data_IF_071612723472
#
_entry.id   IF_071612723472
#
_cell.length_a   1.000
_cell.length_b   1.000
_cell.length_c   1.000
_cell.angle_alpha   90.00
_cell.angle_beta   90.00
_cell.angle_gamma   90.00
#
_symmetry.space_group_name_H-M   'P 1'
#
loop_
_entity.id
_entity.type
_entity.pdbx_description
1 polymer ?
#
# COMPACT_ATOMS: atom_id res chain seq x y z
N UNK A 1 45.55 38.85 -13.92
CA UNK A 1 43.80 39.41 -13.53
C UNK A 1 43.21 38.28 -13.31
N UNK A 2 42.75 37.33 -12.33
CA UNK A 2 42.03 36.60 -12.05
C UNK A 2 40.18 37.63 -12.41
N UNK A 3 39.39 37.04 -13.49
CA UNK A 3 37.70 37.36 -13.40
C UNK A 3 37.42 37.10 -11.53
N UNK A 4 36.92 37.94 -11.19
CA UNK A 4 36.14 38.10 -9.59
C UNK A 4 34.81 37.35 -9.98
N UNK A 5 34.37 36.44 -10.33
CA UNK A 5 33.31 35.87 -10.47
C UNK A 5 32.15 36.85 -9.67
N UNK A 6 31.56 37.52 -10.76
CA UNK A 6 30.40 38.65 -9.64
C UNK A 6 29.65 37.71 -9.20
N UNK A 7 29.69 37.39 -7.53
CA UNK A 7 28.99 37.01 -6.68
C UNK A 7 27.81 37.44 -6.62
N UNK A 8 26.15 37.22 -7.02
CA UNK A 8 25.34 38.00 -6.73
C UNK A 8 24.79 37.99 -5.00
N UNK A 9 25.04 39.46 -4.48
CA UNK A 9 25.21 39.69 -3.14
C UNK A 9 23.60 39.20 -2.29
N UNK A 10 22.95 38.76 -3.15
CA UNK A 10 21.75 37.60 -2.53
C UNK A 10 22.45 36.27 -2.50
N UNK A 11 22.84 35.87 -2.65
CA UNK A 11 24.00 34.37 -2.75
C UNK A 11 25.01 34.05 -1.79
N UNK A 12 25.39 35.58 -1.19
CA UNK A 12 27.02 35.52 -0.24
C UNK A 12 25.81 34.89 0.90
N UNK A 13 26.62 33.97 1.08
CA UNK A 13 26.63 33.63 2.78
C UNK A 13 26.43 34.43 4.37
N UNK A 14 26.75 35.29 3.60
CA UNK A 14 26.96 37.17 5.10
C UNK A 14 25.45 37.16 4.19
N UNK A 15 24.48 37.25 3.94
CA UNK A 15 23.64 37.59 3.52
C UNK A 15 21.94 37.24 4.21
N UNK A 16 21.58 37.82 4.97
CA UNK A 16 20.01 36.90 6.36
C UNK A 16 19.84 36.33 5.47
N UNK A 17 19.41 34.89 5.70
CA UNK A 17 18.64 33.52 5.28
C UNK A 17 16.91 34.13 5.32
N UNK A 18 16.56 34.67 6.17
CA UNK A 18 15.60 35.17 6.60
C UNK A 18 14.75 36.46 5.47
N UNK A 19 15.64 37.17 5.07
CA UNK A 19 15.40 38.12 4.06
C UNK A 19 14.97 37.60 2.71
N UNK A 20 15.60 36.64 2.48
CA UNK A 20 15.86 35.49 1.15
C UNK A 20 14.91 34.91 1.00
N UNK A 21 14.31 34.14 2.21
CA UNK A 21 13.40 33.46 2.42
C UNK A 21 11.79 34.89 2.04
N UNK A 22 12.33 35.61 2.83
CA UNK A 22 10.62 36.60 3.09
C UNK A 22 10.93 37.15 1.15
N UNK A 23 11.82 37.16 0.66
CA UNK A 23 11.96 37.08 -0.50
C UNK A 23 11.22 36.12 -2.06
N UNK A 24 11.63 35.11 -1.13
CA UNK A 24 11.19 33.85 -1.88
C UNK A 24 9.94 33.64 -1.88
N UNK A 25 9.04 33.83 -0.58
CA UNK A 25 7.37 34.02 -0.16
C UNK A 25 6.98 34.78 -0.95
N UNK A 26 7.26 36.11 -1.11
CA UNK A 26 6.74 36.93 -2.01
C UNK A 26 7.05 36.34 -3.51
N UNK A 27 7.98 36.21 -4.01
CA UNK A 27 7.40 35.41 -5.15
C UNK A 27 5.87 34.43 -5.11
N UNK A 28 5.19 35.24 -5.22
CA UNK A 28 3.50 34.87 -4.59
C UNK A 28 3.49 33.64 -5.18
N UNK A 29 2.88 32.86 -4.46
CA UNK A 29 1.95 32.04 -4.69
C UNK A 29 1.22 32.39 -4.60
N UNK A 30 0.85 33.46 -5.32
CA UNK A 30 -0.82 33.98 -5.54
C UNK A 30 -1.55 32.77 -5.66
N UNK A 31 -2.94 32.55 -4.58
CA UNK A 31 -3.99 31.90 -5.47
C UNK A 31 -4.37 32.15 -7.42
N UNK A 32 -4.65 31.01 -7.59
CA UNK A 32 -5.55 31.04 -8.52
C UNK A 32 -6.13 32.00 -9.05
N UNK A 33 -6.59 33.38 -9.64
CA UNK A 33 -7.76 33.85 -9.85
C UNK A 33 -8.27 32.84 -10.81
N UNK A 34 -9.44 32.80 -10.45
CA UNK A 34 -10.58 31.43 -11.26
C UNK A 34 -10.59 31.42 -13.00
N UNK A 35 -9.81 32.42 -13.31
CA UNK A 35 -10.18 32.36 -14.92
C UNK A 35 -8.43 32.23 -15.62
N UNK A 36 -7.48 31.93 -14.82
CA UNK A 36 -5.98 32.03 -15.92
C UNK A 36 -5.43 30.59 -15.11
N UNK A 37 -5.74 29.50 -16.30
CA UNK A 37 -4.94 28.00 -15.85
C UNK A 37 -3.48 28.21 -16.07
N UNK A 38 -2.74 29.09 -15.42
CA UNK A 38 -1.27 28.66 -15.26
C UNK A 38 -0.67 28.40 -13.99
N UNK A 39 -0.78 27.17 -13.63
CA UNK A 39 0.12 26.21 -12.68
C UNK A 39 1.61 26.82 -12.76
N UNK A 40 2.43 28.07 -13.03
CA UNK A 40 3.43 28.32 -13.41
C UNK A 40 4.09 28.79 -12.36
N UNK A 41 3.41 28.86 -10.88
CA UNK A 41 4.70 29.78 -10.02
C UNK A 41 5.41 28.80 -8.79
N UNK A 42 4.83 27.39 -8.98
CA UNK A 42 5.99 26.08 -8.29
C UNK A 42 6.98 26.04 -9.24
N UNK A 43 6.91 25.84 -10.50
CA UNK A 43 8.34 26.03 -11.41
C UNK A 43 8.86 26.81 -10.76
N UNK A 44 8.70 28.35 -10.94
CA UNK A 44 9.62 29.22 -10.16
C UNK A 44 10.04 29.01 -9.44
N UNK A 45 9.76 28.51 -8.01
CA UNK A 45 10.65 28.02 -6.88
C UNK A 45 11.46 26.56 -7.55
N UNK A 46 10.78 26.07 -7.72
CA UNK A 46 11.84 24.53 -8.18
C UNK A 46 12.90 24.81 -9.07
N UNK A 47 12.65 25.86 -10.03
CA UNK A 47 13.61 26.40 -10.67
C UNK A 47 14.68 27.04 -9.94
N UNK A 48 14.40 27.91 -9.13
CA UNK A 48 15.13 28.61 -8.00
C UNK A 48 16.39 27.67 -7.83
N UNK A 49 15.28 26.83 -6.52
CA UNK A 49 16.01 26.03 -6.42
C UNK A 49 16.83 24.78 -6.71
N UNK A 50 17.08 24.95 -8.10
CA UNK A 50 18.33 24.60 -9.03
C UNK A 50 19.19 25.19 -9.74
N UNK A 51 19.37 26.78 -9.15
CA UNK A 51 20.15 27.63 -9.39
C UNK A 51 21.08 27.79 -8.55
N UNK A 52 21.15 27.43 -7.57
CA UNK A 52 22.11 27.83 -6.57
C UNK A 52 21.70 26.70 -5.09
N UNK A 53 23.02 26.44 -4.70
CA UNK A 53 23.07 25.03 -3.47
C UNK A 53 22.33 25.63 -2.17
N UNK A 54 22.62 26.91 -1.67
CA UNK A 54 22.21 28.17 -0.56
C UNK A 54 20.67 27.86 -1.18
N UNK A 55 20.36 28.37 -2.06
CA UNK A 55 18.76 28.41 -2.42
C UNK A 55 17.74 27.15 -2.25
N UNK A 56 18.66 26.27 -2.46
CA UNK A 56 18.13 25.05 -2.78
C UNK A 56 17.60 24.02 -1.10
N UNK A 57 18.79 24.68 -0.63
CA UNK A 57 19.49 24.39 0.70
C UNK A 57 17.78 24.88 1.86
N UNK A 58 17.87 26.37 1.70
CA UNK A 58 16.88 27.50 1.93
C UNK A 58 15.21 26.95 1.69
N UNK A 59 15.12 26.76 0.53
CA UNK A 59 13.75 26.08 0.38
C UNK A 59 13.79 24.88 0.77
N UNK A 60 14.26 24.10 0.96
CA UNK A 60 14.31 22.61 1.55
C UNK A 60 14.11 22.92 3.32
N UNK A 61 15.23 23.59 3.87
CA UNK A 61 14.61 23.85 5.39
C UNK A 61 13.19 24.85 5.36
N UNK A 62 12.63 25.70 4.83
CA UNK A 62 11.66 26.14 4.75
C UNK A 62 10.26 25.00 4.73
N UNK A 63 10.13 24.39 3.52
CA UNK A 63 9.70 23.13 3.06
C UNK A 63 9.24 21.94 4.11
N UNK A 64 10.37 21.61 4.88
CA UNK A 64 10.39 20.88 6.27
C UNK A 64 9.57 21.81 7.24
N UNK A 65 9.92 23.04 7.52
CA UNK A 65 9.41 23.63 8.28
C UNK A 65 8.16 23.69 8.20
N UNK A 66 7.14 24.46 7.21
CA UNK A 66 5.83 23.98 6.98
C UNK A 66 5.28 22.98 7.11
N UNK A 67 6.06 21.80 6.75
CA UNK A 67 5.38 20.73 6.75
C UNK A 67 5.18 20.45 8.22
N UNK A 68 6.16 20.94 9.07
CA UNK A 68 5.93 20.17 10.19
C UNK A 68 5.21 20.67 11.15
N UNK A 69 5.07 22.67 10.99
CA UNK A 69 3.87 23.02 11.30
C UNK A 69 2.21 22.37 10.46
N UNK A 70 2.50 22.15 9.77
CA UNK A 70 1.03 21.71 9.34
C UNK A 70 0.88 19.99 9.91
N UNK A 71 1.48 18.91 10.33
CA UNK A 71 1.31 17.82 10.89
C UNK A 71 1.45 18.27 12.06
N UNK A 72 2.22 19.20 12.99
CA UNK A 72 1.81 19.29 14.39
C UNK A 72 -0.12 19.65 14.72
N UNK A 73 -0.14 20.50 13.72
CA UNK A 73 -1.56 21.38 13.94
C UNK A 73 -2.81 20.39 13.39
N UNK A 74 -2.55 19.50 12.32
CA UNK A 74 -3.68 19.30 11.84
C UNK A 74 -4.11 17.36 11.27
N UNK A 75 -2.33 16.96 11.71
CA UNK A 75 -2.24 15.36 11.16
C UNK A 75 -0.91 14.92 11.76
N UNK A 76 -1.22 15.17 12.98
CA UNK A 76 -0.53 14.74 14.44
C UNK A 76 -0.04 13.23 14.43
N UNK A 77 -0.56 12.10 14.15
CA UNK A 77 -0.58 10.98 13.74
C UNK A 77 -0.20 10.44 12.87
N UNK A 78 0.31 11.19 11.39
CA UNK A 78 0.81 11.15 10.25
C UNK A 78 2.10 10.13 10.20
N UNK A 79 3.20 11.07 10.89
CA UNK A 79 4.52 10.48 11.26
C UNK A 79 4.35 8.83 12.21
N UNK A 80 3.33 8.89 12.47
CA UNK A 80 3.38 6.97 13.22
C UNK A 80 2.54 6.62 11.95
N UNK A 81 1.46 6.64 11.26
CA UNK A 81 0.80 6.24 10.42
C UNK A 81 1.67 5.54 9.30
N UNK A 82 2.37 6.23 8.88
CA UNK A 82 2.99 6.70 7.74
C UNK A 82 4.29 6.56 8.00
N UNK A 83 5.30 6.20 8.06
CA UNK A 83 7.04 6.04 8.71
C UNK A 83 7.95 6.84 7.88
N UNK A 84 8.15 7.78 7.86
CA UNK A 84 9.23 8.10 7.38
C UNK A 84 10.31 9.02 8.18
N UNK A 85 11.56 9.19 8.00
CA UNK A 85 12.71 9.40 8.60
C UNK A 85 12.75 11.67 8.47
N UNK A 86 12.64 11.83 9.30
CA UNK A 86 12.13 13.47 9.76
C UNK A 86 12.81 14.40 8.91
N UNK A 87 14.23 13.46 8.54
CA UNK A 87 14.94 14.88 7.13
C UNK A 87 14.04 14.76 5.86
N UNK A 88 13.51 13.44 5.54
CA UNK A 88 12.64 13.48 4.51
C UNK A 88 11.36 13.79 4.88
N UNK A 89 11.13 14.24 5.46
CA UNK A 89 9.18 14.83 5.45
C UNK A 89 9.49 16.20 4.54
N UNK A 90 8.74 16.30 3.92
CA UNK A 90 8.15 17.63 3.11
C UNK A 90 7.14 17.36 2.28
N UNK A 91 6.84 18.16 1.08
CA UNK A 91 5.17 18.56 0.72
C UNK A 91 4.79 17.22 0.25
N UNK A 92 6.27 16.51 -0.42
CA UNK A 92 5.86 14.75 -1.18
C UNK A 92 5.26 13.79 -0.33
N UNK A 93 5.53 13.86 0.92
CA UNK A 93 5.32 13.17 2.11
C UNK A 93 4.06 13.46 2.39
N UNK A 94 4.05 14.53 2.55
CA UNK A 94 2.73 15.14 3.25
C UNK A 94 1.62 14.91 1.87
N UNK A 95 1.56 14.97 0.85
CA UNK A 95 0.74 14.67 -0.28
C UNK A 95 0.50 12.99 -0.22
N UNK A 96 1.87 12.23 0.32
CA UNK A 96 1.60 10.90 0.48
C UNK A 96 0.65 10.59 1.58
N UNK A 97 0.48 11.29 2.56
CA UNK A 97 0.02 11.03 3.64
C UNK A 97 -1.70 11.04 3.56
N UNK A 98 -1.53 12.71 2.86
CA UNK A 98 -3.25 12.87 2.92
C UNK A 98 -3.92 12.08 1.14
N UNK A 99 -3.44 11.92 0.69
CA UNK A 99 -3.48 10.39 -0.46
C UNK A 99 -3.79 9.13 -0.18
N UNK A 100 -2.89 8.81 1.31
CA UNK A 100 -3.04 7.34 2.00
C UNK A 100 -4.46 7.82 2.77
N UNK A 101 -4.76 8.85 3.57
CA UNK A 101 -6.08 8.56 4.20
C UNK A 101 -7.18 8.45 3.44
N UNK A 102 -6.90 9.25 1.70
CA UNK A 102 -7.93 9.75 1.27
C UNK A 102 -8.08 8.32 0.57
N UNK A 103 -7.41 7.37 0.37
CA UNK A 103 -7.77 5.59 -0.24
C UNK A 103 -8.28 4.69 1.41
N UNK A 104 -8.09 5.33 2.11
CA UNK A 104 -8.41 4.34 3.32
C UNK A 104 -10.00 4.71 3.23
N UNK A 105 -10.30 6.41 3.34
CA UNK A 105 -11.46 6.67 3.34
C UNK A 105 -12.23 6.10 2.38
N UNK A 106 -11.69 5.89 0.88
CA UNK A 106 -12.86 5.28 -0.18
C UNK A 106 -12.67 3.64 0.18
N UNK A 107 -11.68 2.89 0.67
CA UNK A 107 -11.95 1.69 1.09
C UNK A 107 -13.19 2.05 1.69
N UNK A 108 -12.52 2.28 3.28
CA UNK A 108 -14.25 2.27 3.74
C UNK A 108 -15.30 2.41 3.66
N UNK A 109 -15.42 3.43 2.75
CA UNK A 109 -16.82 3.69 2.44
C UNK A 109 -17.68 2.75 1.48
N UNK A 110 -16.36 1.78 1.02
CA UNK A 110 -17.32 0.41 0.25
C UNK A 110 -17.56 -1.10 1.43
N UNK A 111 -16.34 -0.86 2.25
CA UNK A 111 -16.73 -1.59 3.25
C UNK A 111 -17.88 -1.60 4.11
N UNK A 112 -18.28 -0.27 4.30
CA UNK A 112 -19.31 0.06 5.08
C UNK A 112 -20.41 0.50 4.36
N UNK A 113 -20.87 0.09 2.87
CA UNK A 113 -21.86 0.60 2.56
C UNK A 113 -23.10 -0.27 2.83
N UNK A 114 -24.19 0.37 2.99
CA UNK A 114 -25.46 -0.42 3.35
C UNK A 114 -25.75 -1.25 2.35
N UNK A 115 -25.45 -1.19 0.93
CA UNK A 115 -25.54 -2.60 0.07
C UNK A 115 -24.47 -3.45 0.32
N UNK A 116 -23.78 -3.07 0.74
CA UNK A 116 -22.93 -4.45 0.99
C UNK A 116 -23.24 -5.62 1.98
N UNK A 117 -23.48 -6.81 1.87
CA UNK A 117 -23.67 -7.89 2.37
C UNK A 117 -23.62 -8.46 3.25
N UNK A 118 -21.68 -7.81 3.40
CA UNK A 118 -20.83 -8.69 3.97
C UNK A 118 -19.95 -7.61 4.57
N UNK A 119 -20.79 -6.30 4.48
CA UNK A 119 -19.90 -4.91 5.24
C UNK A 119 -19.72 -5.21 6.62
N UNK A 120 -18.26 -4.10 7.36
CA UNK A 120 -17.82 -4.21 8.27
C UNK A 120 -19.13 -3.46 9.22
N UNK A 121 -18.95 -4.26 10.25
CA UNK A 121 -20.07 -3.87 11.30
C UNK A 121 -19.16 -2.57 12.06
N UNK A 122 -20.11 -1.63 12.57
CA UNK A 122 -20.17 -0.21 13.09
C UNK A 122 -18.87 -0.28 14.05
N UNK A 123 -19.44 -1.56 15.09
CA UNK A 123 -18.30 -1.84 15.84
C UNK A 123 -16.79 -1.93 15.75
N UNK A 124 -16.65 -2.84 14.78
CA UNK A 124 -15.31 -3.21 14.18
C UNK A 124 -14.72 -2.42 13.05
N UNK A 125 -15.43 -1.10 13.08
CA UNK A 125 -15.33 -0.19 11.86
C UNK A 125 -13.47 0.50 12.18
N UNK A 126 -13.52 0.94 13.76
CA UNK A 126 -12.29 1.32 14.18
C UNK A 126 -11.23 0.10 13.69
N UNK A 127 -11.21 -1.28 13.96
CA UNK A 127 -10.21 -1.74 13.92
C UNK A 127 -10.30 -1.94 12.44
N UNK A 128 -10.95 -1.85 11.66
CA UNK A 128 -11.29 -2.28 10.31
C UNK A 128 -9.94 -1.34 9.72
N UNK A 129 -10.15 0.53 10.38
CA UNK A 129 -9.56 1.04 9.27
C UNK A 129 -8.08 1.26 10.33
N UNK A 130 -7.75 0.86 11.48
CA UNK A 130 -6.23 0.53 11.90
C UNK A 130 -5.60 -0.46 11.13
N UNK A 131 -6.37 -1.49 11.01
CA UNK A 131 -5.68 -2.60 10.00
C UNK A 131 -4.93 -1.97 9.00
N UNK A 132 -6.28 -0.95 8.21
CA UNK A 132 -5.61 -0.73 7.05
C UNK A 132 -4.41 0.42 7.37
N UNK A 133 -4.45 0.78 7.84
CA UNK A 133 -2.88 1.80 8.29
C UNK A 133 -1.83 0.70 8.40
N UNK A 134 -2.07 0.00 9.55
CA UNK A 134 -1.17 -1.15 9.80
C UNK A 134 -1.03 -1.88 8.27
N UNK A 135 -1.74 -1.64 6.92
CA UNK A 135 -1.14 -2.62 5.68
C UNK A 135 -0.24 -1.52 5.33
N UNK A 136 -0.63 -0.57 5.03
CA UNK A 136 0.57 1.17 4.85
C UNK A 136 1.82 0.52 5.57
N UNK A 137 1.92 0.39 6.88
CA UNK A 137 3.28 -0.47 7.32
C UNK A 137 3.71 -1.54 6.91
N UNK A 138 2.87 -2.17 6.57
CA UNK A 138 3.23 -3.69 6.13
C UNK A 138 3.92 -3.79 5.18
N UNK A 139 3.35 -3.29 3.56
CA UNK A 139 3.72 -2.77 2.64
C UNK A 139 5.03 -1.58 2.13
N UNK A 140 5.02 -0.98 3.07
CA UNK A 140 6.42 0.18 2.87
C UNK A 140 7.91 -0.77 3.68
N UNK A 141 7.74 -2.09 4.24
CA UNK A 141 8.83 -3.16 3.89
C UNK A 141 8.99 -3.29 2.68
N UNK A 142 10.44 -3.52 2.67
CA UNK A 142 10.97 -4.27 1.46
C UNK A 142 11.04 -5.39 0.96
N UNK A 143 11.08 -6.44 1.95
CA UNK A 143 10.74 -8.06 2.06
C UNK A 143 10.31 -8.54 2.55
N UNK A 144 9.56 -10.16 2.03
CA UNK A 144 8.56 -10.86 3.14
C UNK A 144 9.12 -11.19 3.83
N UNK A 145 10.76 -11.64 4.58
CA UNK A 145 11.14 -11.77 5.90
C UNK A 145 10.71 -10.50 6.92
N UNK A 146 11.12 -9.51 6.40
CA UNK A 146 10.96 -7.96 7.52
C UNK A 146 9.53 -8.43 7.66
N UNK A 147 8.25 -8.48 6.89
CA UNK A 147 6.50 -8.51 7.16
C UNK A 147 6.72 -9.66 8.67
N UNK A 148 7.35 -10.17 7.89
CA UNK A 148 6.97 -11.73 8.81
C UNK A 148 7.74 -11.71 10.47
N UNK A 149 8.84 -10.74 10.83
CA UNK A 149 9.30 -10.17 11.28
C UNK A 149 8.20 -9.48 12.21
N UNK A 150 8.09 -8.30 11.25
CA UNK A 150 7.12 -7.72 12.14
C UNK A 150 5.54 -8.04 12.63
N UNK A 151 4.87 -9.11 12.48
CA UNK A 151 3.83 -9.68 12.24
C UNK A 151 4.17 -10.77 13.52
N UNK A 152 5.19 -11.22 13.88
CA UNK A 152 5.61 -12.00 15.00
C UNK A 152 5.47 -10.94 16.41
N UNK A 153 5.85 -9.76 15.69
CA UNK A 153 6.39 -8.83 17.26
C UNK A 153 4.91 -7.90 17.37
N UNK A 154 3.79 -8.02 16.57
CA UNK A 154 2.71 -7.44 17.00
C UNK A 154 1.76 -8.05 17.65
N UNK A 155 1.16 -7.11 18.50
CA UNK A 155 0.16 -7.19 19.69
C UNK A 155 -1.12 -8.10 19.04
N UNK A 156 -1.83 -9.01 19.27
CA UNK A 156 -2.98 -9.84 19.28
C UNK A 156 -3.94 -8.92 18.43
N UNK A 157 -3.65 -7.90 19.20
CA UNK A 157 -5.22 -6.43 18.80
C UNK A 157 -4.68 -5.85 17.54
N UNK A 158 -3.15 -5.93 17.53
CA UNK A 158 -3.17 -5.32 15.88
C UNK A 158 -3.29 -6.30 15.19
N UNK A 159 -2.41 -7.50 15.00
CA UNK A 159 -2.54 -8.90 14.36
C UNK A 159 -4.36 -9.23 13.93
N UNK A 160 -5.56 -8.84 14.90
CA UNK A 160 -7.04 -9.18 14.53
C UNK A 160 -7.16 -7.42 13.61
N UNK A 161 -6.70 -6.50 14.06
CA UNK A 161 -7.27 -5.46 12.93
C UNK A 161 -6.29 -5.57 11.54
N UNK A 162 -5.40 -6.19 11.45
CA UNK A 162 -4.92 -6.80 10.09
C UNK A 162 -6.26 -7.66 8.91
N UNK A 163 -6.18 -8.83 10.28
CA UNK A 163 -6.63 -9.81 9.42
C UNK A 163 -8.55 -9.08 9.75
N UNK A 164 -8.83 -8.30 10.09
CA UNK A 164 -10.00 -7.92 10.19
C UNK A 164 -10.02 -7.05 8.75
N UNK A 165 -9.04 -6.31 8.43
CA UNK A 165 -9.26 -5.14 7.44
C UNK A 165 -9.41 -6.08 6.27
N UNK A 166 -8.18 -7.02 6.01
CA UNK A 166 -8.31 -8.15 4.51
C UNK A 166 -8.91 -8.65 4.34
N UNK A 167 -9.58 -9.41 5.56
CA UNK A 167 -11.04 -10.78 5.64
C UNK A 167 -12.03 -9.81 5.26
N UNK A 168 -12.72 -8.70 5.38
CA UNK A 168 -13.82 -7.74 4.64
C UNK A 168 -13.70 -7.16 3.80
N UNK A 169 -12.13 -6.84 2.80
CA UNK A 169 -11.75 -6.30 2.09
C UNK A 169 -12.11 -7.87 0.85
N UNK A 170 -11.46 -8.72 1.53
CA UNK A 170 -11.73 -9.90 0.42
C UNK A 170 -13.26 -10.50 0.46
N UNK A 171 -14.26 -10.22 1.48
CA UNK A 171 -15.40 -10.43 1.59
C UNK A 171 -15.93 -9.76 0.42
N UNK A 172 -15.41 -8.63 0.45
CA UNK A 172 -16.45 -7.57 -0.10
C UNK A 172 -16.40 -7.51 -1.85
N UNK A 173 -14.80 -7.81 -2.18
CA UNK A 173 -14.51 -8.38 -3.61
C UNK A 173 -15.61 -9.69 -4.01
N UNK A 174 -15.66 -10.42 -3.03
CA UNK A 174 -16.37 -11.44 -3.63
C UNK A 174 -17.89 -11.66 -3.32
N UNK A 175 -18.34 -10.63 -3.02
CA UNK A 175 -19.96 -10.63 -2.33
C UNK A 175 -20.59 -9.56 -3.48
N UNK A 176 -19.84 -8.21 -2.92
CA UNK A 176 -20.01 -6.76 -3.43
C UNK A 176 -19.86 -6.34 -4.88
N UNK A 177 -18.79 -6.79 -5.21
CA UNK A 177 -17.64 -5.81 -6.32
C UNK A 177 -18.02 -7.03 -7.42
N UNK A 178 -18.43 -6.66 -8.58
CA UNK A 178 -18.83 -7.45 -9.79
C UNK A 178 -18.23 -6.69 -10.90
N UNK A 179 -17.97 -7.09 -12.04
CA UNK A 179 -16.98 -8.31 -12.33
C UNK A 179 -16.40 -8.75 -11.64
N UNK A 180 -15.07 -9.89 -10.85
CA UNK A 180 -14.25 -9.92 -10.78
C UNK A 180 -13.93 -11.44 -10.47
N UNK A 181 -12.65 -11.99 -11.20
CA UNK A 181 -12.00 -13.47 -11.22
C UNK A 181 -12.77 -14.02 -9.15
N UNK A 182 -12.76 -12.87 -8.23
CA UNK A 182 -12.85 -13.51 -7.12
C UNK A 182 -14.30 -13.66 -6.71
N UNK A 183 -14.70 -13.02 -7.92
CA UNK A 183 -16.44 -13.01 -7.32
C UNK A 183 -17.21 -14.31 -7.61
N UNK A 184 -18.27 -14.52 -6.26
CA UNK A 184 -18.79 -15.71 -6.33
C UNK A 184 -19.45 -15.95 -7.61
N UNK A 185 -20.17 -15.23 -8.27
CA UNK A 185 -20.80 -15.61 -9.71
C UNK A 185 -20.08 -16.05 -10.65
N UNK A 186 -18.59 -16.16 -11.30
CA UNK A 186 -17.83 -16.34 -11.66
C UNK A 186 -17.98 -17.83 -11.47
N UNK A 187 -17.80 -18.32 -10.36
CA UNK A 187 -18.10 -20.24 -10.23
C UNK A 187 -18.97 -20.32 -10.34
N UNK A 188 -20.37 -19.82 -10.52
CA UNK A 188 -21.38 -20.66 -9.91
C UNK A 188 -21.80 -20.79 -9.12
N UNK A 189 -23.44 -21.50 -9.01
CA UNK A 189 -23.84 -22.22 -7.40
C UNK A 189 -23.11 -23.32 -7.11
N UNK A 190 -22.38 -24.11 -8.29
CA UNK A 190 -21.89 -25.61 -7.86
C UNK A 190 -20.50 -25.52 -8.41
N UNK A 191 -19.30 -26.07 -7.05
CA UNK A 191 -17.84 -25.92 -7.38
C UNK A 191 -17.83 -27.21 -7.68
N UNK A 192 -16.91 -27.63 -8.49
CA UNK A 192 -16.13 -28.69 -8.69
C UNK A 192 -15.08 -28.66 -7.78
N UNK A 193 -14.12 -30.07 -8.11
CA UNK A 193 -13.01 -29.60 -6.84
C UNK A 193 -11.89 -28.42 -7.34
N UNK A 194 -12.10 -28.81 -8.36
CA UNK A 194 -10.74 -28.02 -9.23
C UNK A 194 -11.57 -26.51 -9.02
N UNK A 195 -12.41 -26.12 -9.58
CA UNK A 195 -12.86 -24.38 -9.04
C UNK A 195 -13.05 -24.14 -7.68
N UNK A 196 -13.08 -25.29 -6.90
CA UNK A 196 -13.13 -25.21 -5.59
C UNK A 196 -11.77 -24.70 -5.11
N UNK A 197 -10.53 -25.22 -5.48
CA UNK A 197 -9.16 -25.20 -5.32
C UNK A 197 -8.50 -23.94 -6.05
N UNK A 198 -9.25 -23.61 -7.27
CA UNK A 198 -8.75 -22.16 -8.28
C UNK A 198 -9.25 -21.44 -7.44
N UNK A 199 -10.41 -21.36 -6.68
CA UNK A 199 -11.19 -20.19 -5.79
C UNK A 199 -10.69 -19.63 -4.78
N UNK A 200 -9.99 -21.02 -3.77
CA UNK A 200 -8.90 -20.94 -2.69
C UNK A 200 -7.67 -20.21 -2.85
N UNK A 201 -6.97 -20.68 -4.53
CA UNK A 201 -5.63 -20.02 -4.61
C UNK A 201 -5.97 -18.66 -4.64
N UNK A 202 -6.74 -18.09 -5.69
CA UNK A 202 -7.34 -16.41 -5.80
C UNK A 202 -7.73 -15.83 -4.41
N UNK A 203 -8.04 -16.61 -3.75
CA UNK A 203 -8.67 -15.88 -2.18
C UNK A 203 -7.20 -15.57 -1.23
N UNK A 204 -6.14 -16.66 -1.66
CA UNK A 204 -5.27 -16.76 -1.12
C UNK A 204 -4.50 -15.81 -1.29
N UNK A 205 -4.06 -15.73 -3.05
CA UNK A 205 -3.52 -14.81 -3.78
C UNK A 205 -3.85 -13.37 -3.18
N UNK A 206 -4.90 -12.75 -3.39
CA UNK A 206 -5.73 -11.73 -2.84
C UNK A 206 -5.70 -10.99 -1.53
N UNK A 207 -5.46 -12.05 -0.62
CA UNK A 207 -4.90 -11.56 0.83
C UNK A 207 -3.69 -11.46 0.89
N UNK A 208 -2.88 -12.42 0.46
CA UNK A 208 -1.20 -11.82 0.44
C UNK A 208 -0.89 -10.92 -0.46
N UNK A 209 -1.56 -10.53 -1.23
CA UNK A 209 -1.29 -9.39 -1.92
C UNK A 209 -1.77 -7.72 -1.25
N UNK A 210 -2.48 -7.83 -0.43
CA UNK A 210 -3.47 -7.11 0.28
C UNK A 210 -2.10 -6.85 1.23
N UNK A 211 -1.16 -7.58 1.65
CA UNK A 211 -0.61 -7.61 3.11
C UNK A 211 0.90 -7.16 2.67
N UNK A 212 1.53 -7.36 1.16
CA UNK A 212 2.49 -6.61 0.25
C UNK A 212 2.50 -5.85 -0.38
N UNK A 213 1.35 -5.37 -1.10
CA UNK A 213 0.61 -4.18 -1.86
C UNK A 213 0.23 -2.84 -1.19
N UNK A 214 -0.07 -3.35 -0.30
CA UNK A 214 -1.09 -2.86 1.05
C UNK A 214 -2.69 -2.20 0.29
N UNK A 215 -3.38 -1.11 1.22
CA UNK A 215 -4.56 -0.57 0.87
C UNK A 215 -4.56 -0.17 -0.56
N UNK A 216 -3.73 0.38 -1.14
CA UNK A 216 -3.63 0.61 -2.68
C UNK A 216 -4.13 -0.80 -3.43
N UNK A 217 -3.59 -2.12 -3.27
CA UNK A 217 -3.98 -2.61 -4.02
C UNK A 217 -5.71 -3.36 -3.68
N UNK A 218 -5.86 -2.96 -2.44
CA UNK A 218 -7.68 -3.42 -2.38
C UNK A 218 -8.05 -2.03 -2.69
N UNK A 219 -7.86 -0.82 -2.97
CA UNK A 219 -8.45 0.29 -3.13
C UNK A 219 -8.83 -0.15 -5.08
N UNK A 220 -7.46 -0.39 -5.76
CA UNK A 220 -8.16 -1.17 -7.15
C UNK A 220 -8.65 -2.20 -6.97
N UNK A 221 -9.06 -2.88 -6.20
CA UNK A 221 -9.93 -4.14 -6.58
C UNK A 221 -11.31 -3.63 -6.21
N UNK A 222 -11.45 -2.96 -5.33
CA UNK A 222 -12.61 -2.78 -4.38
C UNK A 222 -13.49 -0.89 -5.35
N UNK A 223 -12.61 -0.48 -5.65
CA UNK A 223 -13.55 1.19 -6.35
C UNK A 223 -13.80 0.36 -7.99
N UNK A 224 -14.63 1.35 -8.57
CA UNK A 224 -15.54 1.08 -9.90
C UNK A 224 -13.99 1.25 -11.63
N UNK A 225 -12.90 0.93 -10.87
CA UNK A 225 -11.96 0.69 -12.02
C UNK A 225 -12.14 -0.29 -13.01
N UNK A 226 -11.92 0.30 -14.11
CA UNK A 226 -11.50 -0.82 -15.43
C UNK A 226 -11.81 -2.22 -15.23
N UNK A 227 -12.37 -2.98 -15.39
CA UNK A 227 -12.30 -4.55 -14.88
C UNK A 227 -10.63 -5.38 -15.34
N UNK A 228 -10.27 -4.47 -16.51
CA UNK A 228 -8.97 -5.33 -17.04
C UNK A 228 -7.56 -4.47 -16.30
N UNK A 229 -8.04 -3.49 -15.22
CA UNK A 229 -6.83 -2.86 -14.57
C UNK A 229 -6.61 -4.29 -13.26
N UNK A 230 -7.85 -4.28 -12.57
CA UNK A 230 -8.33 -5.18 -11.39
C UNK A 230 -7.84 -6.27 -11.81
N UNK A 231 -8.62 -7.43 -12.74
CA UNK A 231 -8.07 -8.44 -13.36
C UNK A 231 -6.37 -8.77 -13.80
N UNK A 232 -6.21 -7.94 -14.42
CA UNK A 232 -4.25 -7.97 -14.79
C UNK A 232 -3.72 -7.52 -12.88
N UNK A 233 -4.35 -6.89 -12.15
CA UNK A 233 -3.37 -6.92 -11.02
C UNK A 233 -3.51 -8.15 -10.35
N UNK A 234 -4.64 -8.82 -9.98
CA UNK A 234 -5.41 -10.21 -9.30
C UNK A 234 -4.15 -10.92 -10.40
N UNK A 235 -4.31 -11.20 -11.69
CA UNK A 235 -3.84 -12.75 -12.41
C UNK A 235 -2.22 -12.56 -12.13
N UNK A 236 -1.26 -10.91 -12.59
CA UNK A 236 0.27 -11.29 -11.51
C UNK A 236 0.21 -11.54 -10.43
N UNK A 237 -0.72 -11.08 -9.18
CA UNK A 237 -0.47 -11.33 -7.66
C UNK A 237 -0.81 -13.08 -7.62
N UNK A 238 -2.19 -13.62 -8.66
CA UNK A 238 -1.93 -14.91 -8.65
C UNK A 238 -0.71 -15.41 -9.08
N UNK A 239 -0.07 -15.44 -9.95
CA UNK A 239 1.18 -15.97 -10.69
C UNK A 239 2.21 -16.33 -9.69
N UNK A 240 2.71 -14.53 -8.74
CA UNK A 240 3.81 -14.59 -8.38
C UNK A 240 3.35 -15.07 -7.05
N UNK A 241 2.35 -14.98 -6.57
CA UNK A 241 1.99 -16.35 -5.27
C UNK A 241 2.39 -17.79 -5.52
N UNK A 242 1.45 -17.94 -6.66
CA UNK A 242 1.38 -19.31 -6.99
C UNK A 242 2.91 -19.59 -7.67
N UNK A 243 3.91 -19.03 -7.99
CA UNK A 243 5.10 -19.02 -8.17
C UNK A 243 6.02 -19.27 -6.98
N UNK A 244 5.60 -18.71 -5.99
CA UNK A 244 6.62 -18.73 -5.06
C UNK A 244 6.16 -20.02 -3.88
N UNK A 245 5.02 -20.40 -4.12
CA UNK A 245 3.95 -21.81 -3.50
C UNK A 245 4.78 -22.90 -4.06
N UNK A 246 4.53 -22.91 -5.42
CA UNK A 246 5.18 -23.83 -6.58
C UNK A 246 6.91 -24.23 -6.30
N UNK A 247 7.72 -23.63 -6.31
CA UNK A 247 8.78 -23.32 -5.93
C UNK A 247 9.47 -23.46 -7.19
N UNK A 248 8.62 -22.93 -8.03
CA UNK A 248 9.77 -22.66 -9.62
C UNK A 248 10.52 -21.28 -9.61
N UNK A 249 12.25 -21.67 -8.53
CA UNK A 249 13.33 -21.15 -8.36
C UNK A 249 13.73 -21.86 -9.35
N UNK A 250 14.21 -21.02 -10.90
CA UNK A 250 14.51 -21.27 -12.21
C UNK A 250 15.79 -22.45 -11.95
N UNK A 251 16.04 -22.69 -10.94
CA UNK A 251 16.85 -24.30 -10.67
C UNK A 251 16.25 -25.31 -10.81
N UNK A 252 15.14 -25.72 -10.35
CA UNK A 252 14.24 -26.90 -10.21
C UNK A 252 13.86 -27.15 -11.76
N UNK A 253 13.41 -26.32 -12.64
CA UNK A 253 12.87 -26.86 -14.04
C UNK A 253 14.00 -27.49 -15.28
N UNK A 254 15.25 -27.55 -14.68
CA UNK A 254 15.86 -27.95 -15.51
C UNK A 254 16.29 -29.84 -15.28
N UNK A 255 15.54 -30.23 -14.52
CA UNK A 255 15.68 -31.74 -13.90
C UNK A 255 14.16 -32.79 -14.44
N UNK A 256 13.19 -31.86 -14.84
CA UNK A 256 12.25 -32.98 -14.86
C UNK A 256 11.38 -32.45 -15.83
N UNK A 257 11.66 -31.32 -16.82
CA UNK A 257 11.52 -31.47 -18.63
C UNK A 257 12.28 -32.01 -19.37
N UNK A 258 12.27 -33.12 -19.43
CA UNK A 258 13.65 -33.59 -20.38
C UNK A 258 13.76 -32.68 -21.77
N UNK A 259 14.77 -32.28 -21.24
CA UNK A 259 15.43 -31.63 -22.62
C UNK A 259 14.72 -30.76 -23.52
N UNK A 260 13.97 -29.67 -23.21
CA UNK A 260 13.96 -28.28 -24.52
C UNK A 260 13.86 -27.30 -23.58
N UNK A 261 14.49 -26.51 -23.67
CA UNK A 261 14.81 -24.95 -23.35
C UNK A 261 14.20 -24.11 -23.96
N UNK A 262 13.20 -24.25 -24.61
CA UNK A 262 12.25 -23.49 -25.51
C UNK A 262 10.60 -23.44 -25.51
N UNK A 263 10.15 -24.67 -24.67
CA UNK A 263 8.44 -24.46 -24.63
C UNK A 263 8.43 -23.41 -23.32
N UNK A 264 7.95 -22.43 -23.98
CA UNK A 264 6.86 -21.69 -23.26
C UNK A 264 5.89 -22.49 -22.67
N UNK A 265 5.68 -22.52 -21.41
CA UNK A 265 4.69 -22.71 -20.54
C UNK A 265 3.43 -22.75 -20.88
N UNK A 266 2.49 -23.77 -20.93
CA UNK A 266 1.53 -23.57 -19.87
C UNK A 266 1.10 -24.57 -18.79
N UNK A 267 1.29 -24.33 -17.45
CA UNK A 267 1.28 -24.61 -16.29
C UNK A 267 -0.01 -24.96 -16.18
N UNK A 268 -0.47 -26.07 -16.98
CA UNK A 268 -1.92 -26.53 -16.49
C UNK A 268 -2.44 -27.42 -15.47
N UNK A 269 -1.59 -28.06 -14.71
CA UNK A 269 -1.40 -28.89 -13.85
C UNK A 269 0.17 -28.20 -13.13
N UNK A 270 0.07 -27.83 -11.87
CA UNK A 270 1.08 -26.97 -10.57
C UNK A 270 1.89 -28.43 -10.19
N UNK A 271 2.77 -28.20 -10.40
CA UNK A 271 3.44 -29.16 -9.16
C UNK A 271 3.30 -29.39 -8.02
N UNK A 272 3.86 -30.13 -6.60
CA UNK A 272 3.17 -30.19 -5.95
C UNK A 272 4.10 -29.42 -5.10
N UNK A 273 3.08 -28.87 -4.15
CA UNK A 273 3.11 -27.55 -3.27
C UNK A 273 3.98 -28.11 -2.36
N UNK A 274 5.09 -27.54 -2.06
CA UNK A 274 6.27 -27.35 -0.91
C UNK A 274 5.35 -27.35 0.07
N UNK A 275 5.59 -28.00 1.27
CA UNK A 275 4.85 -27.73 2.45
C UNK A 275 5.48 -26.44 3.02
N UNK A 276 4.72 -25.47 3.53
CA UNK A 276 5.50 -24.07 4.19
C UNK A 276 6.05 -23.33 3.55
N UNK A 277 5.34 -22.77 2.21
CA UNK A 277 5.46 -21.77 1.59
C UNK A 277 5.91 -20.57 2.28
N UNK A 278 6.44 -19.27 1.99
CA UNK A 278 6.75 -18.17 2.57
C UNK A 278 5.58 -17.43 2.25
N UNK A 279 4.62 -17.69 2.77
CA UNK A 279 2.78 -16.91 2.49
C UNK A 279 3.03 -15.89 4.03
N UNK A 280 2.57 -15.03 3.75
CA UNK A 280 2.82 -14.05 4.94
C UNK A 280 1.45 -13.70 5.22
N UNK A 281 0.33 -13.92 4.52
CA UNK A 281 -1.20 -14.35 5.00
C UNK A 281 -0.94 -15.37 5.79
N UNK A 282 -0.66 -16.55 5.76
CA UNK A 282 -0.16 -17.65 6.26
C UNK A 282 0.56 -17.82 7.57
N UNK A 283 1.28 -16.55 7.76
CA UNK A 283 1.88 -16.34 8.79
C UNK A 283 1.19 -15.84 9.80
N UNK A 284 0.36 -14.67 9.04
CA UNK A 284 -0.47 -14.04 9.92
C UNK A 284 -1.14 -15.28 10.73
N UNK A 285 -2.15 -16.00 9.69
CA UNK A 285 -3.44 -16.86 10.92
C UNK A 285 -2.75 -17.48 11.26
N UNK A 286 -1.05 -18.25 11.14
CA UNK A 286 -1.07 -18.67 12.28
C UNK A 286 -0.34 -18.05 13.46
N UNK A 287 -0.11 -16.94 13.43
CA UNK A 287 0.45 -16.31 14.48
C UNK A 287 -1.36 -16.33 15.19
N UNK A 288 -2.00 -16.04 14.67
CA UNK A 288 -3.37 -15.99 15.63
C UNK A 288 -3.76 -17.05 16.15
N UNK A 289 -3.71 -18.11 15.43
CA UNK A 289 -3.62 -19.59 15.98
C UNK A 289 -2.94 -19.60 17.38
N UNK A 290 -1.86 -19.30 17.23
CA UNK A 290 -0.85 -19.31 18.76
C UNK A 290 -1.36 -18.44 19.81
N UNK A 291 -1.63 -17.33 19.01
CA UNK A 291 -2.00 -16.78 20.25
C UNK A 291 -3.57 -16.44 21.06
N UNK A 292 -4.55 -16.95 20.01
CA UNK A 292 -5.96 -17.40 20.58
C UNK A 292 -5.73 -19.08 21.09
N UNK A 293 -4.96 -19.52 20.97
CA UNK A 293 -4.85 -21.37 21.45
C UNK A 293 -5.92 -21.93 20.65
N UNK A 294 -6.41 -21.38 18.95
CA UNK A 294 -6.75 -22.54 18.37
C UNK A 294 -6.26 -22.98 17.19
N UNK A 295 -6.68 -23.74 16.56
CA UNK A 295 -5.93 -24.36 14.87
C UNK A 295 -7.46 -24.38 14.18
N UNK A 296 -6.96 -23.89 12.78
CA UNK A 296 -7.34 -23.46 11.84
C UNK A 296 -7.97 -21.99 11.91
N UNK A 297 -7.98 -21.63 10.46
CA UNK A 297 -8.43 -20.50 9.81
C UNK A 297 -9.88 -19.95 10.54
N UNK A 298 -10.42 -21.51 10.21
CA UNK A 298 -12.18 -21.23 10.77
C UNK A 298 -12.27 -20.87 12.22
N UNK A 299 -11.26 -21.57 12.68
CA UNK A 299 -11.51 -21.46 14.24
C UNK A 299 -11.00 -19.70 14.63
N UNK A 300 -10.18 -19.80 14.01
CA UNK A 300 -9.74 -18.04 13.99
C UNK A 300 -10.99 -16.79 13.36
N UNK A 301 -11.71 -17.49 12.93
CA UNK A 301 -12.85 -16.80 11.82
C UNK A 301 -13.50 -16.51 13.03
N UNK A 302 -13.72 -17.94 13.86
CA UNK A 302 -14.76 -18.05 15.15
C UNK A 302 -14.68 -17.31 16.54
N UNK A 303 -13.38 -16.69 16.91
CA UNK A 303 -12.67 -16.32 17.88
C UNK A 303 -12.70 -14.52 17.81
N UNK A 304 -12.67 -14.36 16.39
CA UNK A 304 -12.50 -13.10 15.92
C UNK A 304 -13.76 -12.52 15.89
N UNK A 305 -14.62 -12.88 15.16
CA UNK A 305 -15.42 -12.31 14.69
C UNK A 305 -16.94 -13.04 16.25
N UNK A 306 -16.57 -13.84 17.02
CA UNK A 306 -17.61 -13.93 18.31
C UNK A 306 -18.64 -14.88 18.01
N UNK A 307 -18.99 -15.85 17.06
CA UNK A 307 -19.73 -16.72 16.30
C UNK A 307 -19.96 -18.09 17.30
#
# INVERSE_FOLDING_TARGET
>A
MSPTLNICPLLDPSFPDELLLSTIENLRFKSADANNNNNNNIYSVVALSQTHRHLASLVRTYERSITKSIVDRELWHAPRDFPCAEEKRGYAWLKYCIDGYDTIDAIMKRLTDPGNCVGVEKHNMASAYDGMLLLYQTSSLATVPEIHALLVTLPLSSLTSLYLATHHALLTARYHNAPSLVHQSTYGRQMDASTFSLRQDMSLAFCETCLLDGPEFIYKMLEDTPPCTREVALLNAFGEVVGREWGVDGEDVDERVGGNANANVPVVEGPARKEGGASVWMALVKRLEELFGVKGQGAVEECVFGR
#
